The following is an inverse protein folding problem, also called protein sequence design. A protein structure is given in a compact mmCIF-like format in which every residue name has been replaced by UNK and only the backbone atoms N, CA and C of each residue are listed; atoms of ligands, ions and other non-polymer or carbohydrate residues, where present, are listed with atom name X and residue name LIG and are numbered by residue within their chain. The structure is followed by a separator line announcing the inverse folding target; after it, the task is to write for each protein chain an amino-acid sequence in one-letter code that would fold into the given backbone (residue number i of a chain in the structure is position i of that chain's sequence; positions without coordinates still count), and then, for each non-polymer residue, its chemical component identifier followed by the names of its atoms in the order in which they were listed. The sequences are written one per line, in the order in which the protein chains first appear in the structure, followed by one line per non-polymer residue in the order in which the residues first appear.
data_IF_140442572171
#
_entry.id   IF_140442572171
#
_cell.length_a   1.000
_cell.length_b   1.000
_cell.length_c   1.000
_cell.angle_alpha   90.00
_cell.angle_beta   90.00
_cell.angle_gamma   90.00
#
_symmetry.space_group_name_H-M   'P 1'
#
loop_
_entity.id
_entity.type
_entity.pdbx_description
1 polymer ?
#
# COMPACT_ATOMS: atom_id res chain seq x y z
N UNK A 1 6.25 19.51 -23.45
CA UNK A 1 5.57 21.02 -23.52
C UNK A 1 6.43 21.19 -22.22
N UNK A 2 6.66 23.19 -22.31
CA UNK A 2 7.84 23.65 -21.67
C UNK A 2 6.98 24.06 -20.11
N UNK A 3 7.66 24.26 -19.44
CA UNK A 3 7.49 25.20 -18.14
C UNK A 3 6.23 26.10 -18.17
N UNK A 4 7.05 27.36 -18.68
CA UNK A 4 6.57 27.96 -19.76
C UNK A 4 5.35 28.06 -19.63
N UNK A 5 4.82 27.15 -21.00
CA UNK A 5 3.97 27.05 -21.45
C UNK A 5 2.70 26.03 -20.74
N UNK A 6 3.52 25.49 -19.20
CA UNK A 6 2.49 24.75 -18.36
C UNK A 6 1.69 26.07 -17.80
N UNK A 7 2.02 27.25 -17.01
CA UNK A 7 1.77 27.90 -16.68
C UNK A 7 0.75 29.01 -17.48
N UNK A 8 1.12 28.85 -18.54
CA UNK A 8 0.12 29.84 -19.54
C UNK A 8 -0.96 29.21 -19.92
N UNK A 9 -0.96 27.86 -19.86
CA UNK A 9 -1.73 26.72 -19.92
C UNK A 9 -3.22 26.74 -19.36
N UNK A 10 -2.27 27.51 -18.16
CA UNK A 10 -3.51 26.94 -16.53
C UNK A 10 -4.01 28.67 -16.53
N UNK A 11 -3.65 29.37 -17.34
CA UNK A 11 -3.67 30.73 -17.60
C UNK A 11 -2.98 31.57 -16.19
N UNK A 12 -2.48 31.24 -15.00
CA UNK A 12 -1.83 31.45 -14.15
C UNK A 12 -0.11 32.10 -14.28
N UNK A 13 0.46 33.02 -13.08
CA UNK A 13 1.70 33.28 -13.06
C UNK A 13 2.27 32.38 -12.41
N UNK A 14 3.22 31.81 -12.57
CA UNK A 14 4.29 31.06 -11.73
C UNK A 14 4.27 31.30 -10.37
N UNK A 15 3.84 30.35 -9.81
CA UNK A 15 3.75 30.72 -8.32
C UNK A 15 3.81 29.15 -6.93
N UNK A 16 3.88 29.39 -5.80
CA UNK A 16 4.38 28.47 -4.86
C UNK A 16 3.17 27.37 -4.66
N UNK A 17 1.85 28.24 -4.70
CA UNK A 17 0.72 27.74 -4.08
C UNK A 17 -0.22 26.35 -4.97
N UNK A 18 0.11 25.46 -3.80
CA UNK A 18 -0.47 24.21 -5.03
C UNK A 18 -1.87 24.50 -5.18
N UNK A 19 -2.75 25.37 -3.71
CA UNK A 19 -4.01 25.13 -4.18
C UNK A 19 -4.83 26.52 -5.21
N UNK A 20 -3.85 27.26 -5.72
CA UNK A 20 -4.08 28.05 -6.64
C UNK A 20 -3.63 27.25 -8.21
N UNK A 21 -2.66 26.37 -8.20
CA UNK A 21 -2.76 25.85 -9.13
C UNK A 21 -3.86 24.44 -9.58
N UNK A 22 -4.22 24.14 -8.39
CA UNK A 22 -5.34 23.27 -8.10
C UNK A 22 -6.67 23.95 -8.67
N UNK A 23 -7.23 25.06 -8.63
CA UNK A 23 -7.89 26.00 -8.82
C UNK A 23 -8.16 26.50 -10.15
N UNK A 24 -6.82 26.60 -10.90
CA UNK A 24 -6.70 27.02 -12.10
C UNK A 24 -7.35 26.00 -12.94
N UNK A 25 -6.76 24.46 -12.64
CA UNK A 25 -6.81 23.82 -13.59
C UNK A 25 -8.67 23.70 -13.65
N UNK A 26 -9.05 23.03 -12.25
CA UNK A 26 -10.33 22.93 -12.27
C UNK A 26 -11.39 23.92 -12.79
N UNK A 27 -11.32 25.34 -13.20
CA UNK A 27 -11.82 26.77 -13.79
C UNK A 27 -11.68 26.14 -15.17
N UNK A 28 -10.16 26.06 -15.60
CA UNK A 28 -10.28 25.36 -16.92
C UNK A 28 -10.89 24.19 -17.19
N UNK A 29 -11.06 23.13 -16.48
CA UNK A 29 -11.77 21.84 -16.34
C UNK A 29 -13.08 21.97 -17.17
N UNK A 30 -14.00 22.93 -16.01
CA UNK A 30 -15.61 23.40 -16.08
C UNK A 30 -15.45 24.00 -18.05
N UNK A 31 -14.57 24.53 -18.30
CA UNK A 31 -14.66 25.22 -19.93
C UNK A 31 -14.46 23.82 -20.93
N UNK A 32 -14.36 22.48 -20.82
CA UNK A 32 -13.85 21.45 -21.95
C UNK A 32 -14.54 20.62 -21.36
N UNK A 33 -15.22 20.02 -22.61
CA UNK A 33 -15.75 18.65 -22.71
C UNK A 33 -14.76 17.59 -22.75
N UNK A 34 -14.50 16.86 -21.54
CA UNK A 34 -13.33 15.70 -21.80
C UNK A 34 -13.67 14.56 -22.58
N UNK A 35 -15.24 14.26 -23.14
CA UNK A 35 -15.20 13.53 -24.33
C UNK A 35 -15.12 13.40 -25.50
N UNK A 36 -14.90 14.91 -25.78
CA UNK A 36 -15.32 15.56 -27.30
C UNK A 36 -13.91 15.86 -27.42
N UNK A 37 -13.24 16.29 -26.38
CA UNK A 37 -12.19 16.67 -26.61
C UNK A 37 -11.23 16.47 -26.06
N UNK A 38 -10.69 15.05 -25.99
CA UNK A 38 -9.58 14.35 -25.11
C UNK A 38 -7.99 15.08 -25.39
N UNK A 39 -7.63 15.44 -26.61
CA UNK A 39 -6.02 16.19 -26.50
C UNK A 39 -6.02 17.27 -25.84
N UNK A 40 -7.03 17.84 -26.05
CA UNK A 40 -7.07 19.10 -24.91
C UNK A 40 -6.96 18.66 -23.32
N UNK A 41 -7.81 18.03 -23.06
CA UNK A 41 -7.74 17.40 -21.94
C UNK A 41 -6.25 16.49 -21.53
N UNK A 42 -5.81 15.90 -22.43
CA UNK A 42 -4.33 15.49 -21.88
C UNK A 42 -3.56 16.49 -22.06
N UNK A 43 -3.36 17.40 -22.62
CA UNK A 43 -2.39 19.00 -22.84
C UNK A 43 -3.39 19.83 -21.11
N UNK A 44 -4.04 19.82 -20.96
CA UNK A 44 -4.26 20.14 -19.66
C UNK A 44 -3.64 19.47 -18.24
N UNK A 45 -3.95 17.98 -18.39
CA UNK A 45 -3.53 17.18 -17.36
C UNK A 45 -1.64 17.43 -17.01
N UNK A 46 -1.51 17.26 -18.37
CA UNK A 46 0.25 17.84 -18.70
C UNK A 46 0.48 19.00 -17.81
N UNK A 47 -0.26 19.71 -18.09
CA UNK A 47 0.34 21.19 -17.30
C UNK A 47 0.05 21.06 -16.34
N UNK A 48 -1.40 20.76 -15.89
CA UNK A 48 -1.14 20.14 -14.32
C UNK A 48 0.17 19.53 -13.42
N UNK A 49 0.42 18.62 -14.04
CA UNK A 49 1.74 17.68 -13.30
C UNK A 49 2.71 18.92 -13.29
N UNK A 50 3.47 19.34 -14.80
CA UNK A 50 4.64 19.98 -14.86
C UNK A 50 4.18 21.29 -13.65
N UNK A 51 2.97 22.06 -13.78
CA UNK A 51 3.06 23.20 -12.90
C UNK A 51 3.07 23.08 -11.21
N UNK A 52 2.79 21.78 -10.82
CA UNK A 52 2.49 21.09 -9.75
C UNK A 52 3.53 21.13 -8.74
N UNK A 53 4.61 20.27 -10.06
CA UNK A 53 6.12 19.92 -9.52
C UNK A 53 7.22 21.20 -9.59
N UNK A 54 6.59 22.19 -10.21
CA UNK A 54 7.25 23.58 -9.78
C UNK A 54 6.79 24.18 -8.49
N UNK A 55 5.78 24.05 -8.56
CA UNK A 55 5.10 24.83 -6.73
C UNK A 55 5.65 24.20 -6.22
N UNK A 56 5.55 23.06 -5.85
CA UNK A 56 6.44 22.19 -5.05
C UNK A 56 8.13 22.60 -4.69
N UNK A 57 8.60 22.33 -5.32
CA UNK A 57 10.14 22.89 -5.82
C UNK A 57 10.25 24.42 -5.29
N UNK A 58 9.31 25.23 -5.82
CA UNK A 58 9.43 26.38 -5.08
C UNK A 58 8.94 26.56 -3.07
N UNK A 59 8.10 25.77 -3.12
CA UNK A 59 7.44 25.95 -1.46
C UNK A 59 8.74 25.20 -0.70
N UNK A 60 8.93 24.31 -1.17
CA UNK A 60 10.97 23.51 -0.61
C UNK A 60 11.96 24.86 -0.53
N UNK A 61 11.78 25.41 -1.73
CA UNK A 61 13.14 26.99 -1.46
C UNK A 61 13.08 27.96 -0.90
N UNK A 62 11.67 28.22 -0.28
CA UNK A 62 10.97 29.19 0.74
C UNK A 62 11.02 29.02 2.41
N UNK A 63 10.93 27.55 2.26
CA UNK A 63 11.18 26.92 3.66
C UNK A 63 12.65 27.00 4.06
N UNK A 64 13.21 26.60 3.08
CA UNK A 64 14.82 26.34 3.01
C UNK A 64 15.42 27.66 3.14
N UNK A 65 15.02 28.94 2.91
CA UNK A 65 15.34 30.09 3.27
C UNK A 65 14.86 30.89 4.36
N UNK A 66 13.77 29.99 5.33
CA UNK A 66 13.37 30.93 6.10
C UNK A 66 14.04 30.90 7.51
N UNK A 67 15.36 30.88 7.91
CA UNK A 67 16.02 30.71 9.16
C UNK A 67 17.16 31.95 8.95
N UNK A 68 16.33 32.60 9.62
CA UNK A 68 17.34 34.10 10.24
C UNK A 68 16.36 35.59 9.99
N UNK A 69 15.75 36.21 10.86
CA UNK A 69 16.10 37.03 11.66
C UNK A 69 14.82 37.84 12.63
N UNK A 70 15.22 36.96 13.93
CA UNK A 70 14.48 38.02 15.20
C UNK A 70 15.28 39.19 14.99
N UNK A 71 14.52 40.33 15.24
CA UNK A 71 15.13 41.47 15.74
C UNK A 71 13.60 42.18 16.38
N UNK A 72 13.97 42.35 18.01
CA UNK A 72 13.21 43.15 18.66
C UNK A 72 13.16 44.37 18.80
N UNK A 73 12.07 45.52 19.34
CA UNK A 73 11.51 46.90 19.57
C UNK A 73 12.77 47.17 19.68
N UNK A 74 13.28 48.74 19.73
CA UNK A 74 12.46 50.24 19.44
C UNK A 74 13.19 51.12 19.97
N UNK A 75 12.86 52.33 20.13
CA UNK A 75 12.18 53.45 19.41
C UNK A 75 13.26 54.77 18.96
N UNK A 76 12.59 55.74 18.39
CA UNK A 76 13.41 56.82 18.23
C UNK A 76 12.29 58.05 17.67
N UNK A 77 11.75 59.26 18.59
CA UNK A 77 11.20 60.28 18.24
C UNK A 77 10.82 60.91 17.14
N UNK A 78 9.45 61.70 16.80
CA UNK A 78 9.92 63.05 16.41
C UNK A 78 9.82 63.22 14.86
N UNK A 79 8.58 64.60 14.12
CA UNK A 79 8.07 64.71 13.70
C UNK A 79 8.07 65.34 11.94
N UNK A 80 7.78 64.87 11.05
CA UNK A 80 7.44 65.96 9.93
C UNK A 80 6.77 65.48 9.09
N UNK A 81 6.31 66.54 8.18
CA UNK A 81 4.89 66.59 7.39
C UNK A 81 5.53 66.44 5.77
N UNK A 82 4.88 65.42 5.60
CA UNK A 82 4.63 65.38 4.09
C UNK A 82 3.41 64.65 3.65
N UNK A 83 2.52 65.93 3.00
CA UNK A 83 1.17 65.82 2.25
C UNK A 83 1.26 64.31 1.49
N UNK A 84 0.51 63.18 1.32
CA UNK A 84 0.25 62.64 -0.24
C UNK A 84 -0.95 62.69 -0.24
N UNK A 85 -1.53 62.84 -1.64
CA UNK A 85 -2.65 63.81 -1.50
C UNK A 85 -3.54 62.18 -2.08
N UNK A 86 -4.86 62.43 -1.64
CA UNK A 86 -6.24 61.11 -1.89
C UNK A 86 -6.32 60.26 -2.54
N UNK A 87 -6.27 59.21 -1.72
CA UNK A 87 -6.33 57.55 -1.74
C UNK A 87 -7.65 57.70 -2.71
N UNK A 88 -7.38 57.32 -3.62
CA UNK A 88 -8.64 56.58 -4.27
C UNK A 88 -8.91 55.40 -3.84
N UNK A 89 -10.28 56.09 -3.60
CA UNK A 89 -11.87 54.23 -3.30
C UNK A 89 -10.58 53.05 -3.66
N UNK A 90 -10.41 52.17 -2.45
CA UNK A 90 -10.39 51.23 -2.48
C UNK A 90 -11.74 50.27 -2.58
N UNK A 91 -11.66 49.97 -4.43
CA UNK A 91 -12.73 49.06 -4.43
C UNK A 91 -12.63 48.04 -3.75
N UNK A 92 -14.81 48.00 -2.94
CA UNK A 92 -14.98 46.61 -2.05
C UNK A 92 -15.02 45.83 -3.00
N UNK A 93 -13.77 44.81 -2.88
CA UNK A 93 -14.02 43.50 -3.31
C UNK A 93 -15.36 42.87 -3.28
N UNK A 94 -16.20 42.36 -3.65
CA UNK A 94 -17.30 41.38 -3.03
C UNK A 94 -16.53 40.68 -2.46
N UNK A 95 -16.70 40.37 -0.51
CA UNK A 95 -16.60 39.33 -0.20
C UNK A 95 -17.30 38.27 -0.61
N UNK A 96 -16.09 36.84 -1.04
CA UNK A 96 -16.48 35.58 -1.49
C UNK A 96 -18.02 35.29 -0.29
N UNK A 97 -19.09 34.99 -1.19
CA UNK A 97 -19.96 34.36 -0.13
C UNK A 97 -19.73 33.11 0.77
N UNK A 98 -19.65 33.02 1.55
CA UNK A 98 -19.26 31.99 2.64
C UNK A 98 -19.55 30.67 2.00
N UNK A 99 -18.11 30.05 1.72
CA UNK A 99 -18.52 28.18 0.69
C UNK A 99 -19.16 27.84 1.97
N UNK A 100 -20.20 27.18 1.22
CA UNK A 100 -20.84 26.05 2.41
C UNK A 100 -20.07 25.24 2.96
N UNK A 101 -19.86 25.01 4.33
CA UNK A 101 -18.81 24.08 5.20
C UNK A 101 -19.00 22.81 4.29
N UNK A 102 -17.38 22.47 3.80
CA UNK A 102 -18.27 21.01 3.19
C UNK A 102 -18.60 19.95 3.85
N UNK A 103 -19.55 19.15 3.28
CA UNK A 103 -20.07 18.23 4.36
C UNK A 103 -19.19 17.30 4.53
N UNK A 104 -19.07 16.90 5.77
CA UNK A 104 -18.92 15.90 6.60
C UNK A 104 -18.81 14.75 5.92
N UNK A 105 -17.62 14.30 5.72
CA UNK A 105 -17.29 13.24 5.03
C UNK A 105 -17.94 12.12 5.42
N UNK A 106 -18.75 11.26 4.66
CA UNK A 106 -19.66 9.89 5.46
C UNK A 106 -18.94 8.79 6.39
N UNK A 107 -17.64 8.34 4.93
CA UNK A 107 -16.59 7.45 5.26
C UNK A 107 -15.29 7.68 6.12
N UNK A 108 -15.59 9.37 6.76
CA UNK A 108 -14.15 9.45 8.10
C UNK A 108 -14.25 8.71 8.98
N UNK A 109 -15.59 8.30 9.78
CA UNK A 109 -15.76 7.56 10.72
C UNK A 109 -15.33 6.36 10.94
N UNK A 110 -15.55 5.52 9.47
CA UNK A 110 -14.16 4.43 9.28
C UNK A 110 -13.20 4.62 9.27
N UNK A 111 -12.70 5.50 8.32
CA UNK A 111 -11.16 5.28 8.67
C UNK A 111 -10.44 5.77 9.30
N UNK A 112 -10.69 6.69 10.48
CA UNK A 112 -10.46 6.97 11.63
C UNK A 112 -10.65 5.78 12.60
N UNK A 113 -11.38 4.90 12.44
CA UNK A 113 -11.23 3.54 13.52
C UNK A 113 -10.22 2.81 12.63
N UNK A 114 -10.27 2.53 11.13
CA UNK A 114 -9.11 2.01 10.34
C UNK A 114 -8.00 2.78 10.78
N UNK A 115 -7.34 3.34 11.05
CA UNK A 115 -6.02 4.23 11.50
C UNK A 115 -6.11 3.77 12.93
N UNK A 116 -6.91 4.13 14.01
CA UNK A 116 -6.95 3.68 15.64
C UNK A 116 -6.38 2.48 15.46
N UNK A 117 -6.57 1.47 14.92
CA UNK A 117 -6.48 0.35 15.17
C UNK A 117 -5.15 -0.81 14.27
N UNK A 118 -4.39 0.31 13.47
CA UNK A 118 -3.30 0.09 12.45
C UNK A 118 -2.43 0.92 13.28
N UNK A 119 -2.48 1.75 14.04
CA UNK A 119 -1.94 2.60 14.43
C UNK A 119 -2.35 3.28 16.04
N UNK A 120 -2.56 2.19 16.37
CA UNK A 120 -2.96 2.54 18.03
C UNK A 120 -1.65 3.32 18.71
N UNK A 121 -2.35 4.66 19.47
CA UNK A 121 -1.75 5.15 20.47
C UNK A 121 -0.96 4.44 21.41
N UNK A 122 0.03 4.51 22.26
CA UNK A 122 1.02 4.20 22.78
C UNK A 122 -0.07 3.67 24.32
N UNK A 123 -0.08 2.00 24.80
CA UNK A 123 -1.38 1.34 25.21
C UNK A 123 -2.75 0.90 25.10
N UNK A 124 -3.02 1.47 23.80
CA UNK A 124 -4.37 1.85 23.46
C UNK A 124 -4.32 -0.16 22.81
N UNK A 125 -5.17 -1.06 23.41
CA UNK A 125 -5.76 -2.12 22.55
C UNK A 125 -6.45 -2.19 21.25
N UNK A 126 -5.48 -2.88 20.01
CA UNK A 126 -6.10 -3.19 18.94
C UNK A 126 -7.22 -4.04 19.27
N UNK A 127 -8.31 -3.83 18.49
CA UNK A 127 -9.39 -4.82 18.11
C UNK A 127 -9.19 -4.88 16.73
N UNK A 128 -9.34 -6.37 16.36
CA UNK A 128 -8.86 -6.55 15.25
C UNK A 128 -10.33 -6.72 14.67
N UNK A 129 -11.34 -7.31 15.19
CA UNK A 129 -13.01 -7.38 15.07
C UNK A 129 -13.41 -5.61 14.48
N UNK A 130 -13.27 -4.63 15.23
CA UNK A 130 -13.48 -3.51 14.90
C UNK A 130 -12.66 -3.02 13.41
N UNK A 131 -11.35 -3.30 13.42
CA UNK A 131 -10.77 -3.29 11.91
C UNK A 131 -11.43 -4.03 10.88
N UNK A 132 -11.52 -5.11 10.70
CA UNK A 132 -12.56 -5.87 9.96
C UNK A 132 -13.83 -5.34 9.50
N UNK A 133 -14.56 -4.80 10.77
CA UNK A 133 -16.06 -4.03 10.59
C UNK A 133 -15.48 -2.78 9.82
N UNK A 134 -14.84 -2.22 10.26
CA UNK A 134 -14.66 -0.39 9.95
C UNK A 134 -14.30 -0.98 8.42
N UNK A 135 -13.28 -1.75 8.16
CA UNK A 135 -12.87 -2.16 6.17
C UNK A 135 -13.87 -2.78 5.91
N UNK A 136 -14.86 -3.27 6.32
CA UNK A 136 -15.66 -4.00 5.46
C UNK A 136 -17.15 -3.01 5.40
N UNK A 137 -17.21 -1.92 6.36
CA UNK A 137 -18.30 -0.95 5.98
C UNK A 137 -17.85 -0.25 4.42
N UNK A 138 -16.15 0.29 4.97
CA UNK A 138 -16.07 1.50 4.24
C UNK A 138 -15.77 0.64 2.40
N UNK A 139 -15.38 -0.37 2.61
CA UNK A 139 -15.91 -1.21 0.97
C UNK A 139 -17.75 -1.28 0.81
N UNK A 140 -18.41 -0.94 1.49
CA UNK A 140 -19.99 -1.59 1.32
C UNK A 140 -20.24 0.30 0.79
N UNK A 141 -19.47 1.65 1.40
CA UNK A 141 -20.33 2.57 0.84
C UNK A 141 -20.45 2.89 -0.40
N UNK A 142 -21.76 3.55 -1.11
CA UNK A 142 -22.10 3.49 -2.50
C UNK A 142 -20.88 4.44 -3.11
N UNK A 143 -19.93 5.03 -2.49
CA UNK A 143 -18.95 5.86 -3.76
C UNK A 143 -17.83 4.76 -4.15
N UNK A 144 -17.63 3.74 -3.61
CA UNK A 144 -16.88 2.72 -4.28
C UNK A 144 -17.28 2.38 -5.60
N UNK A 145 -18.67 2.19 -5.62
CA UNK A 145 -18.70 2.44 -7.16
C UNK A 145 -18.01 3.66 -7.95
N UNK A 146 -17.90 4.75 -7.86
CA UNK A 146 -17.48 5.72 -8.27
C UNK A 146 -15.67 5.15 -8.28
N UNK A 147 -15.38 5.48 -9.72
CA UNK A 147 -13.80 4.80 -10.20
C UNK A 147 -12.88 5.92 -9.54
N UNK A 148 -12.69 7.15 -9.11
CA UNK A 148 -11.74 7.22 -8.55
C UNK A 148 -11.60 7.04 -6.96
N UNK A 149 -13.18 7.24 -6.89
CA UNK A 149 -13.07 6.68 -4.68
C UNK A 149 -12.68 5.62 -4.50
N UNK A 150 -12.92 4.81 -5.45
CA UNK A 150 -12.52 3.20 -5.39
C UNK A 150 -10.69 3.07 -5.99
N UNK A 151 -10.57 4.13 -6.59
CA UNK A 151 -8.83 3.99 -6.78
C UNK A 151 -8.06 4.73 -5.64
N UNK A 152 -8.39 5.96 -5.03
CA UNK A 152 -7.62 6.25 -3.96
C UNK A 152 -8.09 5.86 -2.67
N UNK A 153 -9.40 4.59 -2.49
CA UNK A 153 -9.21 3.65 -1.27
C UNK A 153 -8.47 2.56 -1.43
N UNK A 154 -8.35 2.14 -2.56
CA UNK A 154 -7.43 0.88 -2.90
C UNK A 154 -6.24 1.14 -2.63
N UNK A 155 -5.78 2.22 -3.05
CA UNK A 155 -4.07 2.34 -2.84
C UNK A 155 -3.98 2.74 -1.41
N UNK A 156 -4.96 3.49 -0.81
CA UNK A 156 -4.58 4.30 0.40
C UNK A 156 -4.54 2.94 1.76
N UNK A 157 -5.54 1.62 1.18
CA UNK A 157 -5.56 0.57 1.99
C UNK A 157 -4.64 -0.36 1.48
N UNK A 158 -3.94 -0.39 0.38
CA UNK A 158 -2.72 -1.42 0.13
C UNK A 158 -1.30 -0.36 1.16
N UNK A 159 -2.03 0.87 0.75
CA UNK A 159 -0.43 1.71 1.87
C UNK A 159 -0.56 1.61 3.01
N UNK A 160 -1.53 1.65 3.89
CA UNK A 160 -1.77 1.97 5.32
C UNK A 160 -1.81 -0.08 5.65
N UNK A 161 -2.06 -0.43 5.13
CA UNK A 161 -2.00 -2.17 5.71
C UNK A 161 -0.66 -2.56 5.28
N UNK A 162 0.18 -2.03 4.21
CA UNK A 162 1.73 -2.80 4.19
C UNK A 162 2.52 -2.50 5.52
N UNK A 163 2.01 -0.83 5.61
CA UNK A 163 2.70 -0.23 6.62
C UNK A 163 2.46 -0.38 7.72
N UNK A 164 1.24 -1.46 8.31
CA UNK A 164 0.83 -1.78 10.07
C UNK A 164 0.90 -3.03 10.05
N UNK A 165 1.60 -3.74 8.93
CA UNK A 165 1.85 -4.96 9.54
C UNK A 165 2.82 -5.62 10.38
N UNK A 166 2.37 -6.67 11.77
CA UNK A 166 1.15 -7.39 11.23
C UNK A 166 0.12 -7.53 11.44
N UNK A 167 -0.29 -5.98 12.03
CA UNK A 167 -1.39 -5.97 12.62
C UNK A 167 -2.66 -5.75 11.30
N UNK A 168 -2.29 -5.38 10.50
CA UNK A 168 -3.49 -5.22 8.90
C UNK A 168 -3.42 -6.93 8.78
N UNK A 169 -3.03 -8.12 8.70
CA UNK A 169 -2.99 -9.40 8.55
C UNK A 169 -4.36 -9.71 8.39
N UNK A 170 -5.21 -9.25 9.54
CA UNK A 170 -6.97 -9.93 9.95
C UNK A 170 -7.70 -9.26 8.58
N UNK A 171 -7.34 -8.01 7.49
CA UNK A 171 -7.96 -7.19 6.69
C UNK A 171 -6.99 -7.62 5.09
N UNK A 172 -5.98 -8.34 5.14
CA UNK A 172 -5.03 -8.47 4.11
C UNK A 172 -5.67 -9.17 2.81
N UNK A 173 -6.51 -10.31 3.54
CA UNK A 173 -6.76 -11.35 2.68
C UNK A 173 -8.36 -10.65 1.90
N UNK A 174 -9.11 -10.46 2.86
CA UNK A 174 -9.98 -9.42 2.51
C UNK A 174 -9.93 -8.39 1.26
N UNK A 175 -8.92 -7.69 1.41
CA UNK A 175 -8.60 -6.70 0.85
C UNK A 175 -8.32 -7.24 -0.91
N UNK A 176 -7.40 -8.26 -0.54
CA UNK A 176 -6.45 -8.80 -1.62
C UNK A 176 -7.99 -9.33 -2.61
N UNK A 177 -8.61 -9.90 -2.28
CA UNK A 177 -10.36 -10.88 -2.85
C UNK A 177 -10.96 -9.54 -3.32
N UNK A 178 -11.30 -8.68 -2.86
CA UNK A 178 -12.55 -7.56 -2.86
C UNK A 178 -11.49 -6.40 -4.38
N UNK A 179 -10.38 -6.41 -4.20
CA UNK A 179 -9.76 -5.46 -5.30
C UNK A 179 -8.52 -6.52 -6.35
N UNK A 180 -8.94 -7.56 -6.23
CA UNK A 180 -8.22 -8.70 -7.43
C UNK A 180 -6.95 -8.45 -7.69
N UNK A 181 -5.88 -8.21 -5.93
CA UNK A 181 -4.81 -7.78 -6.23
C UNK A 181 -3.87 -8.81 -6.87
N UNK A 182 -4.29 -10.31 -6.66
CA UNK A 182 -2.87 -11.44 -7.44
C UNK A 182 -3.08 -11.26 -8.71
N UNK A 183 -4.42 -10.85 -9.48
CA UNK A 183 -3.61 -10.33 -11.08
C UNK A 183 -2.63 -9.27 -11.30
N UNK A 184 -1.66 -9.11 -9.94
CA UNK A 184 -0.82 -8.39 -10.34
C UNK A 184 0.50 -9.36 -10.48
N UNK A 185 0.29 -10.70 -10.03
CA UNK A 185 1.34 -11.39 -9.96
C UNK A 185 1.59 -12.13 -11.40
N UNK A 186 0.70 -12.00 -12.19
CA UNK A 186 0.88 -12.37 -13.74
C UNK A 186 0.97 -11.51 -14.17
N UNK A 187 1.06 -10.03 -14.31
CA UNK A 187 1.27 -8.72 -14.98
C UNK A 187 2.46 -8.47 -15.37
N UNK A 188 2.87 -8.44 -16.97
CA UNK A 188 4.45 -8.13 -17.00
C UNK A 188 4.99 -6.81 -16.64
N UNK A 189 4.18 -5.69 -16.02
CA UNK A 189 4.72 -4.30 -15.71
C UNK A 189 3.68 -4.47 -14.00
N UNK A 190 3.74 -5.02 -13.39
CA UNK A 190 2.79 -4.97 -11.99
C UNK A 190 3.03 -3.72 -10.96
N UNK A 191 1.92 -2.87 -10.38
CA UNK A 191 2.04 -1.94 -9.57
C UNK A 191 3.00 -2.63 -8.60
N UNK A 192 4.29 -1.97 -8.49
CA UNK A 192 4.83 -2.38 -7.28
C UNK A 192 3.63 -2.55 -5.97
N UNK A 193 3.22 -1.22 -5.75
CA UNK A 193 2.44 -1.10 -4.05
C UNK A 193 1.13 -2.48 -4.00
N UNK A 194 1.10 -2.85 -5.33
CA UNK A 194 -0.58 -3.68 -5.53
C UNK A 194 0.22 -5.01 -5.41
N UNK A 195 1.73 -4.88 -6.28
CA UNK A 195 2.40 -6.49 -5.96
C UNK A 195 2.70 -6.65 -4.83
N UNK A 196 3.05 -5.99 -4.02
CA UNK A 196 3.16 -6.33 -1.84
C UNK A 196 2.65 -6.68 -1.48
N UNK A 197 1.18 -5.89 -1.73
CA UNK A 197 0.02 -6.02 -0.64
C UNK A 197 -0.36 -7.93 -1.29
N UNK A 198 -0.60 -8.17 -2.73
CA UNK A 198 -1.04 -9.72 -3.29
C UNK A 198 0.40 -10.44 -2.62
N UNK A 199 1.29 -10.21 -2.76
CA UNK A 199 2.74 -10.90 -2.06
C UNK A 199 2.08 -10.96 -0.35
N UNK A 200 1.68 -10.17 -0.18
CA UNK A 200 1.16 -9.93 1.62
C UNK A 200 0.08 -11.40 1.19
N UNK A 201 -0.81 -11.46 0.86
CA UNK A 201 -1.75 -11.93 1.17
C UNK A 201 -1.67 -13.13 0.62
N UNK A 202 -0.99 -13.57 -0.51
CA UNK A 202 -0.39 -14.94 -0.89
C UNK A 202 0.39 -15.83 0.20
N UNK A 203 1.09 -14.87 1.04
CA UNK A 203 1.97 -15.48 2.10
C UNK A 203 1.05 -15.76 3.19
N UNK A 204 0.28 -14.38 3.92
CA UNK A 204 -1.11 -15.18 4.57
C UNK A 204 -2.34 -16.53 4.15
N UNK A 205 -2.51 -16.65 3.01
CA UNK A 205 -2.85 -18.19 2.78
C UNK A 205 -1.73 -19.43 2.78
N UNK A 206 -0.81 -18.76 2.04
CA UNK A 206 0.46 -20.29 2.88
C UNK A 206 0.40 -20.21 4.02
N UNK A 207 0.66 -19.66 5.32
CA UNK A 207 0.46 -19.80 6.75
C UNK A 207 -0.58 -20.28 6.95
N UNK A 208 -2.03 -19.84 6.40
CA UNK A 208 -3.16 -20.79 6.80
C UNK A 208 -2.96 -22.04 6.35
N UNK A 209 -2.80 -22.56 5.26
CA UNK A 209 -2.79 -23.72 4.83
C UNK A 209 -1.55 -24.59 5.16
N UNK A 210 -0.50 -23.98 5.78
CA UNK A 210 0.28 -25.22 6.62
C UNK A 210 -0.26 -25.15 7.64
N UNK A 211 -1.22 -24.19 8.28
CA UNK A 211 -1.72 -24.18 9.80
C UNK A 211 -2.88 -24.88 9.84
N UNK A 212 -3.45 -26.18 8.68
CA UNK A 212 -4.73 -26.61 8.80
C UNK A 212 -4.07 -28.14 9.45
N UNK A 213 -4.27 -28.42 10.88
CA UNK A 213 -3.81 -30.03 10.96
C UNK A 213 -3.79 -31.25 9.71
N UNK A 214 -4.73 -31.17 8.45
CA UNK A 214 -4.66 -31.85 7.28
C UNK A 214 -3.78 -31.63 6.56
N UNK A 215 -2.78 -30.78 6.56
CA UNK A 215 -2.24 -30.10 5.18
C UNK A 215 -0.75 -31.26 5.97
N UNK A 216 -0.20 -31.76 4.62
CA UNK A 216 1.25 -32.79 4.68
C UNK A 216 2.00 -32.48 5.33
N UNK A 217 2.08 -30.52 5.27
CA UNK A 217 3.58 -30.37 6.04
C UNK A 217 3.36 -29.85 7.41
N UNK A 218 1.81 -29.89 7.79
CA UNK A 218 1.19 -29.74 9.15
C UNK A 218 2.42 -29.68 10.09
N UNK A 219 2.79 -30.43 10.51
CA UNK A 219 3.76 -31.15 11.42
C UNK A 219 5.63 -30.71 11.52
N UNK A 220 5.45 -29.82 10.07
CA UNK A 220 6.52 -29.54 9.79
C UNK A 220 6.52 -28.40 9.92
N UNK A 221 5.53 -27.75 9.57
CA UNK A 221 5.08 -25.97 9.61
C UNK A 221 5.20 -25.87 11.42
N UNK A 222 4.52 -26.62 12.39
CA UNK A 222 4.54 -26.16 13.87
C UNK A 222 6.12 -26.76 14.46
N UNK A 223 7.04 -27.58 13.78
CA UNK A 223 8.64 -27.48 14.39
C UNK A 223 9.26 -26.47 13.81
N UNK A 224 8.69 -25.61 12.72
CA UNK A 224 9.55 -24.12 12.10
C UNK A 224 9.19 -23.28 12.39
N UNK A 225 7.69 -22.95 13.05
CA UNK A 225 7.11 -21.87 13.61
C UNK A 225 7.39 -21.50 14.84
N UNK A 226 8.34 -22.55 15.80
CA UNK A 226 8.35 -22.42 17.36
C UNK A 226 9.55 -21.09 17.05
N UNK A 227 8.89 -20.65 17.94
CA UNK A 227 9.75 -19.08 18.80
C UNK A 227 11.23 -19.50 19.40
N UNK A 228 11.50 -20.82 19.78
CA UNK A 228 12.87 -21.23 20.10
C UNK A 228 13.04 -22.43 19.88
N UNK A 229 14.47 -23.08 19.54
CA UNK A 229 14.91 -24.56 19.07
C UNK A 229 14.77 -25.07 20.27
N UNK A 230 13.37 -25.69 21.12
CA UNK A 230 13.46 -26.27 22.02
C UNK A 230 13.91 -27.57 21.60
N UNK A 231 15.21 -28.34 22.35
CA UNK A 231 16.13 -29.64 22.13
C UNK A 231 15.02 -30.63 22.12
N UNK A 232 14.74 -31.19 20.67
CA UNK A 232 13.67 -32.39 20.25
C UNK A 232 14.09 -33.54 21.10
N UNK A 233 13.35 -34.48 21.17
CA UNK A 233 14.07 -35.97 21.26
C UNK A 233 14.66 -36.17 19.99
N UNK A 234 15.60 -37.04 20.22
CA UNK A 234 16.54 -37.16 18.90
C UNK A 234 16.26 -37.50 17.71
N UNK A 235 14.93 -38.83 18.69
CA UNK A 235 14.06 -39.41 17.19
C UNK A 235 13.08 -38.69 16.31
N UNK A 236 12.36 -37.45 17.46
CA UNK A 236 11.20 -36.32 16.24
C UNK A 236 12.25 -36.01 15.47
N UNK A 237 13.41 -35.54 15.81
CA UNK A 237 14.53 -34.88 14.94
C UNK A 237 14.47 -35.21 13.51
N UNK A 238 14.90 -36.79 13.99
CA UNK A 238 15.63 -37.00 12.79
C UNK A 238 13.88 -37.77 11.63
N UNK A 239 13.04 -38.05 12.35
CA UNK A 239 11.63 -38.59 11.71
C UNK A 239 11.17 -37.34 10.73
N UNK A 240 11.78 -35.75 11.44
CA UNK A 240 10.94 -34.52 11.09
C UNK A 240 11.74 -33.91 9.86
N UNK A 241 13.46 -34.06 9.99
CA UNK A 241 14.03 -33.67 9.55
C UNK A 241 13.68 -32.89 7.88
N UNK A 242 13.92 -34.43 7.08
CA UNK A 242 13.73 -34.34 5.98
C UNK A 242 12.19 -33.71 5.36
N UNK A 243 11.04 -33.81 6.16
CA UNK A 243 10.35 -32.55 5.95
C UNK A 243 9.99 -31.40 6.03
N UNK A 244 10.77 -30.80 6.73
CA UNK A 244 11.11 -29.95 7.59
C UNK A 244 12.50 -28.95 6.31
N UNK A 245 13.08 -29.82 5.87
CA UNK A 245 13.89 -29.34 5.12
C UNK A 245 13.48 -29.19 3.44
N UNK A 246 12.38 -30.10 3.26
CA UNK A 246 11.30 -29.90 1.91
C UNK A 246 10.65 -28.88 2.20
N UNK A 247 10.31 -28.39 3.06
CA UNK A 247 9.46 -27.46 3.62
C UNK A 247 10.08 -26.02 3.41
N UNK A 248 11.23 -26.23 3.51
CA UNK A 248 11.86 -24.69 3.59
C UNK A 248 12.74 -24.66 2.15
N UNK A 249 13.37 -25.40 1.56
CA UNK A 249 13.67 -25.52 0.14
C UNK A 249 11.73 -24.83 -0.95
N UNK A 250 10.37 -25.56 -0.25
CA UNK A 250 9.43 -25.08 -1.25
C UNK A 250 9.13 -23.29 -0.82
N UNK A 251 9.39 -23.24 0.39
CA UNK A 251 8.90 -22.13 1.04
C UNK A 251 9.78 -20.92 0.42
N UNK A 252 11.34 -21.19 0.15
CA UNK A 252 12.67 -20.34 -0.07
C UNK A 252 12.24 -19.68 -1.82
N UNK A 253 11.82 -20.86 -2.28
CA UNK A 253 11.05 -20.46 -3.64
C UNK A 253 9.86 -20.03 -3.82
N UNK A 254 8.54 -20.49 -3.28
CA UNK A 254 7.37 -19.68 -3.08
C UNK A 254 6.74 -18.59 -2.24
N UNK A 255 7.54 -18.69 -1.54
CA UNK A 255 7.04 -17.25 -0.33
C UNK A 255 8.36 -17.14 0.35
N UNK A 256 9.48 -16.98 0.00
CA UNK A 256 10.34 -16.45 0.86
C UNK A 256 10.04 -15.10 1.73
N UNK A 257 8.92 -14.42 2.13
CA UNK A 257 8.68 -14.11 3.24
C UNK A 257 8.05 -14.81 4.19
N UNK A 258 7.24 -15.72 3.77
CA UNK A 258 6.90 -16.64 5.10
C UNK A 258 8.23 -17.44 5.86
N UNK A 259 9.47 -17.62 5.37
CA UNK A 259 10.43 -18.03 5.85
C UNK A 259 11.34 -16.95 6.82
N UNK A 260 11.25 -15.84 6.48
CA UNK A 260 11.78 -14.82 6.85
C UNK A 260 11.43 -14.30 8.21
N UNK A 261 9.75 -14.85 8.60
CA UNK A 261 8.92 -14.67 9.68
C UNK A 261 9.69 -15.70 11.12
N UNK A 262 10.45 -16.92 10.16
CA UNK A 262 10.72 -17.59 11.14
C UNK A 262 11.74 -17.40 11.97
N UNK A 263 12.21 -18.17 13.20
CA UNK A 263 13.79 -18.17 13.73
C UNK A 263 14.96 -18.46 13.17
N UNK A 264 15.78 -17.67 12.26
CA UNK A 264 16.99 -18.17 11.76
C UNK A 264 17.58 -19.10 12.28
N UNK A 265 17.54 -19.09 13.74
CA UNK A 265 18.28 -20.39 14.47
C UNK A 265 17.73 -21.65 14.09
N UNK A 266 16.54 -21.75 14.75
CA UNK A 266 15.67 -22.81 14.00
C UNK A 266 15.41 -23.44 12.76
N UNK A 267 15.70 -22.13 11.76
CA UNK A 267 15.60 -23.04 10.35
C UNK A 267 17.38 -23.40 10.32
N UNK A 268 18.32 -22.95 10.96
CA UNK A 268 19.52 -23.33 10.94
C UNK A 268 19.76 -24.81 11.34
N UNK A 269 19.46 -25.21 12.32
CA UNK A 269 19.19 -26.48 13.34
C UNK A 269 18.51 -27.37 12.61
N UNK A 270 17.19 -27.15 11.58
CA UNK A 270 16.73 -28.18 10.75
C UNK A 270 17.31 -28.63 9.93
N UNK A 271 18.06 -27.50 8.87
CA UNK A 271 19.03 -27.81 7.81
C UNK A 271 20.49 -28.92 7.88
N UNK A 272 20.61 -28.80 9.08
CA UNK A 272 21.40 -29.10 9.98
C UNK A 272 21.28 -30.76 10.32
N UNK A 273 20.04 -30.77 10.92
CA UNK A 273 19.66 -32.08 11.10
C UNK A 273 19.61 -32.84 9.89
N UNK A 274 18.85 -32.44 8.80
CA UNK A 274 18.57 -32.71 7.77
C UNK A 274 20.01 -33.82 6.83
N UNK A 275 21.29 -32.80 7.05
CA UNK A 275 22.11 -33.19 6.41
C UNK A 275 23.17 -34.48 6.99
N UNK A 276 22.69 -34.47 8.83
CA UNK A 276 22.19 -35.81 9.64
C UNK A 276 22.01 -36.74 9.32
N UNK A 277 20.91 -37.01 8.76
CA UNK A 277 19.67 -37.93 8.45
C UNK A 277 19.76 -38.50 7.11
N UNK A 278 20.55 -37.83 6.12
CA UNK A 278 20.90 -38.11 4.75
C UNK A 278 22.46 -39.20 4.82
N UNK A 279 22.98 -38.62 5.79
CA UNK A 279 24.59 -39.46 5.76
C UNK A 279 24.09 -41.14 6.98
N UNK A 280 23.00 -40.97 8.19
CA UNK A 280 22.71 -42.12 8.26
C UNK A 280 21.75 -43.55 7.67
N UNK A 281 21.38 -42.77 6.59
CA UNK A 281 20.57 -43.46 5.36
C UNK A 281 21.42 -44.30 4.26
N UNK A 282 22.24 -45.06 4.23
CA UNK A 282 23.29 -45.51 3.35
C UNK A 282 22.18 -46.72 2.76
N UNK A 283 21.37 -46.09 1.58
CA UNK A 283 20.77 -47.33 0.40
C UNK A 283 19.34 -47.92 0.89
N UNK A 284 18.23 -47.70 -0.01
CA UNK A 284 17.69 -48.48 -0.44
C UNK A 284 17.42 -48.56 -2.10
N UNK A 285 18.13 -49.43 -2.77
CA UNK A 285 18.01 -50.02 -4.22
C UNK A 285 16.38 -49.01 -4.75
N UNK A 286 16.27 -48.08 -5.40
CA UNK A 286 15.07 -47.85 -6.14
C UNK A 286 15.32 -46.55 -6.83
N UNK A 287 16.35 -45.83 -7.51
CA UNK A 287 16.48 -44.77 -7.71
C UNK A 287 14.81 -43.93 -8.59
N UNK A 288 14.32 -43.57 -7.81
CA UNK A 288 12.97 -42.76 -8.58
C UNK A 288 13.28 -41.25 -8.07
N UNK A 289 13.55 -40.48 -8.42
CA UNK A 289 13.25 -38.57 -7.98
C UNK A 289 12.25 -38.51 -8.37
N UNK A 290 10.83 -37.98 -7.38
CA UNK A 290 9.40 -37.51 -7.71
C UNK A 290 9.41 -36.03 -7.99
N UNK A 291 11.22 -35.47 -7.58
CA UNK A 291 11.05 -33.80 -7.92
C UNK A 291 10.54 -33.11 -9.22
N UNK A 292 9.44 -34.19 -10.13
CA UNK A 292 9.77 -33.27 -11.09
C UNK A 292 7.67 -32.52 -11.17
N UNK A 293 7.09 -33.19 -10.61
CA UNK A 293 5.21 -33.28 -11.27
C UNK A 293 4.44 -32.61 -10.38
N UNK A 294 4.98 -32.08 -9.22
CA UNK A 294 3.91 -31.02 -8.34
C UNK A 294 3.99 -29.54 -8.70
N UNK A 295 4.62 -29.11 -9.28
CA UNK A 295 4.87 -27.66 -10.17
C UNK A 295 3.50 -27.83 -10.52
N UNK A 296 3.54 -28.96 -11.31
CA UNK A 296 3.23 -28.41 -13.00
C UNK A 296 1.42 -28.97 -12.22
N UNK A 297 1.31 -29.58 -11.35
CA UNK A 297 -0.46 -29.76 -10.52
C UNK A 297 -1.22 -29.15 -10.23
N UNK A 298 0.10 -27.37 -9.61
CA UNK A 298 -0.45 -26.06 -8.80
C UNK A 298 -0.78 -25.30 -9.78
N UNK A 299 0.03 -25.10 -10.89
CA UNK A 299 -0.75 -24.39 -12.41
C UNK A 299 -1.83 -25.11 -12.69
N UNK A 300 -1.96 -26.69 -13.41
CA UNK A 300 -3.28 -26.71 -13.74
C UNK A 300 -5.24 -26.88 -13.18
N UNK A 301 -3.85 -26.80 -11.71
CA UNK A 301 -6.00 -26.73 -10.86
C UNK A 301 -5.97 -25.27 -11.00
N UNK A 302 -5.41 -24.15 -10.87
CA UNK A 302 -5.65 -22.98 -11.18
C UNK A 302 -5.87 -22.75 -12.52
N UNK A 303 -5.41 -23.16 -13.43
CA UNK A 303 -6.05 -22.94 -15.44
C UNK A 303 -7.28 -23.74 -15.09
N UNK A 304 -7.81 -24.78 -14.54
CA UNK A 304 -8.93 -25.80 -14.98
C UNK A 304 -9.72 -24.77 -13.92
N UNK A 305 -9.74 -24.50 -12.90
CA UNK A 305 -11.16 -23.57 -11.94
C UNK A 305 -11.44 -22.61 -13.20
N UNK A 306 -10.47 -22.12 -13.82
CA UNK A 306 -10.61 -20.24 -14.70
C UNK A 306 -11.75 -20.86 -16.41
N UNK A 307 -11.25 -22.11 -16.68
CA UNK A 307 -12.30 -22.87 -17.43
C UNK A 307 -13.93 -23.27 -17.48
N UNK A 308 -14.08 -24.10 -15.86
CA UNK A 308 -15.28 -24.27 -15.67
C UNK A 308 -16.80 -22.64 -15.29
N UNK A 309 -15.65 -21.72 -14.67
CA UNK A 309 -16.48 -20.28 -15.33
C UNK A 309 -16.82 -19.72 -16.25
N UNK A 310 -15.90 -20.19 -17.45
CA UNK A 310 -15.98 -19.43 -18.44
C UNK A 310 -16.87 -20.37 -19.25
N UNK A 311 -17.68 -21.62 -18.94
CA UNK A 311 -18.16 -22.80 -20.03
C UNK A 311 -19.12 -22.63 -19.05
N UNK A 312 -20.11 -21.82 -18.06
CA UNK A 312 -21.29 -21.84 -17.51
C UNK A 312 -22.47 -20.50 -17.62
N UNK A 313 -22.46 -19.57 -18.71
CA UNK A 313 -22.86 -18.78 -18.89
C UNK A 313 -23.09 -18.32 -20.61
#
# INVERSE_FOLDING_TARGET
MSLSQAWKQLGIAPCADERAVKRAYAAKLKAIDPDREIDVFSKLRAALAMAQADAQRRAAAQQAGGGGAAVEAMPGAGPDEAEVPARAEREHLPVPAPQPEPEPDPARPFIDVIVANLFPQEGAPADPAALVAAVTSLLADPRMEQFDFATETEEWLATTGLQSIPRSDPVMLMLADRFEWERQLDRAQPNRLLLSAAQRANDLRCIGALSDPLHRWHEAWLALSRAEPVKPVLADTLRLAPAVSELIASLSYNNPQVLRQCDPAVIAHWTEAAKGSVSAEIVPANGVSWFGWLAIGWIVVSVLARIAIASGQ
#
